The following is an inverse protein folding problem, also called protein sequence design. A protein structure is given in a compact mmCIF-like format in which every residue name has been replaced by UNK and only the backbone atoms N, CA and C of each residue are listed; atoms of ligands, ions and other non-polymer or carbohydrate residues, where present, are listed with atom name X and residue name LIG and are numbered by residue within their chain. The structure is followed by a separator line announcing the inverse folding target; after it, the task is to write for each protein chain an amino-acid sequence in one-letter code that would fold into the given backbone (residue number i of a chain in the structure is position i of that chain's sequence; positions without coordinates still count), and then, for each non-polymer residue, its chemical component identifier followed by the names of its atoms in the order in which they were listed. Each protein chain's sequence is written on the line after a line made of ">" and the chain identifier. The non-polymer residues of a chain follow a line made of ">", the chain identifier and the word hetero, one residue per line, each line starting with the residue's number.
data_IF_718711534749
#
_entry.id   IF_718711534749
#
_cell.length_a   1.000
_cell.length_b   1.000
_cell.length_c   1.000
_cell.angle_alpha   90.00
_cell.angle_beta   90.00
_cell.angle_gamma   90.00
#
_symmetry.space_group_name_H-M   'P 1'
#
loop_
_entity.id
_entity.type
_entity.pdbx_description
1 polymer ?
#
# COMPACT_ATOMS: atom_id res chain seq x y z
N UNK A 1 4.07 -7.46 -12.71
CA UNK A 1 4.13 -6.29 -13.24
C UNK A 1 3.15 -6.63 -13.71
N UNK A 2 2.41 -5.10 -14.13
CA UNK A 2 0.73 -5.15 -15.18
C UNK A 2 0.88 -4.20 -15.80
N UNK A 3 0.78 -4.38 -16.92
CA UNK A 3 0.47 -3.39 -18.06
C UNK A 3 -1.47 -3.05 -18.00
N UNK A 4 -1.47 -2.09 -18.00
CA UNK A 4 -2.76 -1.57 -18.13
C UNK A 4 -3.26 -0.59 -19.30
N UNK A 5 -3.92 -0.71 -20.02
CA UNK A 5 -4.57 0.24 -20.98
C UNK A 5 -6.10 1.01 -20.22
N UNK A 6 -6.30 1.99 -20.02
CA UNK A 6 -7.52 2.59 -19.83
C UNK A 6 -7.75 4.07 -20.24
N UNK A 7 -9.36 4.07 -20.56
CA UNK A 7 -9.96 5.63 -20.96
C UNK A 7 -11.03 6.32 -19.54
N UNK A 8 -11.21 6.72 -19.83
CA UNK A 8 -11.97 8.16 -18.93
C UNK A 8 -10.93 7.99 -17.50
N UNK A 9 -9.97 8.19 -17.33
CA UNK A 9 -9.24 8.33 -16.16
C UNK A 9 -9.98 9.67 -15.42
N UNK A 10 -9.90 9.98 -14.04
CA UNK A 10 -10.68 10.89 -13.68
C UNK A 10 -9.56 11.85 -13.09
N UNK A 11 -8.36 11.74 -13.11
CA UNK A 11 -7.01 12.17 -12.85
C UNK A 11 -6.16 12.01 -13.65
N UNK A 12 -5.32 12.99 -14.46
CA UNK A 12 -4.43 13.19 -15.52
C UNK A 12 -5.16 13.10 -17.36
N UNK A 13 -4.45 12.56 -17.97
CA UNK A 13 -5.24 12.01 -19.19
C UNK A 13 -6.09 11.15 -19.07
N UNK A 14 -7.13 11.17 -19.80
CA UNK A 14 -8.12 10.62 -20.12
C UNK A 14 -7.83 8.92 -20.18
N UNK A 15 -7.14 9.29 -21.60
CA UNK A 15 -6.37 8.05 -22.23
C UNK A 15 -4.89 7.60 -21.86
N UNK A 16 -4.40 6.14 -21.19
CA UNK A 16 -3.18 6.38 -21.16
C UNK A 16 -3.00 4.73 -20.90
N UNK A 17 -1.68 4.30 -21.20
CA UNK A 17 -0.99 3.08 -21.01
C UNK A 17 -0.49 3.03 -19.59
N UNK A 18 -0.38 2.28 -18.54
CA UNK A 18 0.13 2.69 -17.37
C UNK A 18 1.17 1.32 -16.85
N UNK A 19 2.41 1.03 -16.92
CA UNK A 19 3.38 -0.01 -16.55
C UNK A 19 3.36 -0.14 -15.04
N UNK A 20 2.65 -1.05 -14.04
CA UNK A 20 2.89 -0.94 -12.98
C UNK A 20 3.95 -1.77 -12.51
N UNK A 21 5.17 -1.90 -11.66
CA UNK A 21 6.21 -2.83 -10.76
C UNK A 21 5.54 -2.52 -9.35
N UNK A 22 5.33 -3.82 -9.00
CA UNK A 22 4.77 -4.25 -7.72
C UNK A 22 5.75 -5.06 -6.82
N UNK A 23 6.85 -5.09 -5.81
CA UNK A 23 6.95 -6.13 -4.82
C UNK A 23 6.72 -6.34 -3.46
N UNK A 24 6.72 -7.40 -3.26
CA UNK A 24 5.89 -7.36 -1.95
C UNK A 24 7.25 -8.73 -0.85
N UNK A 25 7.51 -8.58 0.31
CA UNK A 25 8.57 -9.37 1.03
C UNK A 25 7.85 -9.47 2.50
N UNK A 26 7.91 -10.58 3.22
CA UNK A 26 7.87 -10.62 4.44
C UNK A 26 9.02 -11.30 5.07
N UNK A 27 9.20 -11.06 6.09
CA UNK A 27 10.36 -11.54 7.30
C UNK A 27 9.13 -11.82 9.18
N UNK A 28 9.96 -12.25 9.47
CA UNK A 28 9.96 -12.18 10.89
C UNK A 28 9.88 -11.55 11.63
N UNK A 29 9.99 -10.46 11.50
CA UNK A 29 10.31 -8.99 11.87
C UNK A 29 9.96 -7.61 10.88
N UNK A 30 8.70 -8.28 10.01
CA UNK A 30 7.91 -7.13 9.25
C UNK A 30 7.71 -7.73 8.28
N UNK A 31 7.46 -6.95 7.46
CA UNK A 31 7.18 -6.76 5.85
C UNK A 31 7.41 -5.58 5.30
N UNK A 32 7.53 -5.72 3.66
CA UNK A 32 7.34 -4.60 2.77
C UNK A 32 6.72 -4.54 1.58
N UNK A 33 6.00 -3.44 1.33
CA UNK A 33 5.28 -3.56 -0.04
C UNK A 33 5.59 -2.54 -0.71
N UNK A 34 6.21 -2.10 -2.10
CA UNK A 34 6.58 -1.45 -2.83
C UNK A 34 5.40 -1.88 -4.14
N UNK A 35 5.07 -0.35 -4.89
CA UNK A 35 4.58 -0.11 -6.07
C UNK A 35 5.39 1.19 -7.15
N UNK A 36 5.41 0.94 -8.34
CA UNK A 36 5.58 2.52 -8.73
C UNK A 36 4.98 1.70 -10.42
N UNK A 37 4.25 2.91 -10.53
CA UNK A 37 3.43 3.47 -12.16
C UNK A 37 4.23 3.74 -12.68
N UNK A 38 4.35 3.55 -13.92
CA UNK A 38 4.91 4.20 -15.03
C UNK A 38 3.75 4.82 -16.53
N UNK A 39 3.14 5.99 -16.20
CA UNK A 39 2.23 6.36 -16.93
C UNK A 39 2.42 6.76 -18.65
N UNK A 40 2.30 6.38 -19.40
CA UNK A 40 2.21 7.10 -21.20
C UNK A 40 0.93 7.30 -21.75
N UNK A 41 0.50 8.94 -21.72
CA UNK A 41 -0.22 9.29 -21.63
C UNK A 41 -0.50 9.53 -23.69
N UNK A 42 -1.21 9.92 -24.22
CA UNK A 42 -1.60 9.22 -25.76
C UNK A 42 -0.87 10.88 -26.23
N UNK A 43 -1.31 12.04 -25.57
CA UNK A 43 -0.11 13.20 -25.62
C UNK A 43 1.01 13.11 -25.92
N UNK A 44 1.49 12.02 -25.01
CA UNK A 44 2.88 11.64 -25.26
C UNK A 44 3.72 12.27 -24.27
N UNK A 45 2.82 12.78 -23.14
CA UNK A 45 3.37 13.35 -21.72
C UNK A 45 3.86 11.81 -20.93
N UNK A 46 4.92 11.64 -20.01
CA UNK A 46 5.30 10.55 -19.14
C UNK A 46 5.26 10.98 -17.78
N UNK A 47 4.92 10.13 -16.93
CA UNK A 47 5.00 10.40 -15.39
C UNK A 47 5.15 9.05 -14.81
N UNK A 48 5.87 9.39 -13.91
CA UNK A 48 6.54 8.30 -13.06
C UNK A 48 5.61 8.57 -11.21
N UNK A 49 5.14 7.69 -10.55
CA UNK A 49 4.74 7.62 -9.28
C UNK A 49 5.14 6.27 -8.58
N UNK A 50 4.93 6.41 -7.11
CA UNK A 50 5.75 5.07 -6.49
C UNK A 50 5.37 5.54 -5.24
N UNK A 51 5.40 4.13 -4.24
CA UNK A 51 5.57 4.12 -2.58
C UNK A 51 6.05 3.04 -2.46
N UNK A 52 6.60 3.38 -1.04
CA UNK A 52 6.98 2.05 -0.17
C UNK A 52 6.77 2.23 0.99
N UNK A 53 6.25 0.58 1.46
CA UNK A 53 5.11 0.77 3.01
C UNK A 53 6.43 -0.05 3.73
N UNK A 54 7.52 0.58 4.34
CA UNK A 54 7.96 -0.78 5.47
C UNK A 54 6.72 -0.89 6.54
N UNK A 55 6.86 -1.82 7.41
CA UNK A 55 6.15 -2.45 8.68
C UNK A 55 7.13 -3.23 9.08
N UNK A 56 6.98 -2.86 10.57
CA UNK A 56 8.29 -3.18 11.80
C UNK A 56 7.17 -4.22 13.09
N UNK A 57 7.40 -5.10 13.18
CA UNK A 57 6.64 -5.86 13.80
C UNK A 57 6.83 -5.60 15.17
N UNK A 58 5.72 -4.99 15.89
CA UNK A 58 5.72 -4.93 17.91
C UNK A 58 5.81 -5.90 18.38
N UNK A 59 5.62 -7.40 17.63
CA UNK A 59 5.38 -8.11 18.69
C UNK A 59 6.42 -8.90 18.76
N UNK A 60 7.25 -8.45 17.38
CA UNK A 60 8.51 -9.35 17.46
C UNK A 60 9.92 -8.26 17.88
N UNK A 61 9.68 -7.00 17.95
CA UNK A 61 10.60 -6.32 18.65
C UNK A 61 10.23 -6.81 20.09
N UNK A 62 8.95 -6.49 20.97
CA UNK A 62 9.05 -6.81 22.14
C UNK A 62 8.66 -7.99 22.77
N UNK A 63 8.69 -8.74 21.96
CA UNK A 63 8.44 -10.34 22.23
C UNK A 63 6.98 -10.54 22.70
N UNK A 64 6.39 -10.02 22.38
CA UNK A 64 4.94 -10.17 22.44
C UNK A 64 3.48 -11.34 21.87
N UNK A 65 3.10 -11.94 22.93
CA UNK A 65 2.06 -12.64 22.48
C UNK A 65 0.43 -12.09 22.30
N UNK A 66 0.42 -12.02 21.45
CA UNK A 66 -0.99 -11.84 20.73
C UNK A 66 -1.78 -12.67 20.62
N UNK A 67 -1.75 -14.34 21.26
CA UNK A 67 -2.35 -15.11 21.46
C UNK A 67 -3.35 -15.58 20.53
N UNK A 68 -4.35 -16.67 20.58
CA UNK A 68 -5.22 -16.78 19.01
C UNK A 68 -6.58 -15.79 18.65
N UNK A 69 -6.30 -14.42 19.56
CA UNK A 69 -6.95 -13.27 19.74
C UNK A 69 -7.40 -13.06 18.23
N UNK A 70 -8.54 -11.59 17.81
CA UNK A 70 -8.55 -11.24 16.49
C UNK A 70 -6.98 -10.35 16.06
N UNK A 71 -6.66 -9.96 16.90
CA UNK A 71 -5.10 -9.00 16.51
C UNK A 71 -3.85 -9.90 16.92
N UNK A 72 -3.58 -10.50 15.16
CA UNK A 72 -2.22 -11.56 14.74
C UNK A 72 -0.60 -10.89 15.47
N UNK A 73 -0.97 -9.60 14.99
CA UNK A 73 0.39 -8.82 15.12
C UNK A 73 -0.02 -6.91 15.25
N UNK A 74 1.04 -6.43 15.44
CA UNK A 74 0.48 -4.74 15.34
C UNK A 74 2.20 -4.17 15.16
N UNK A 75 2.06 -3.45 14.35
CA UNK A 75 3.16 -2.65 13.62
C UNK A 75 3.24 -1.28 13.76
N UNK A 76 4.75 -0.98 13.90
CA UNK A 76 4.75 0.83 13.18
C UNK A 76 4.86 0.61 11.74
N UNK A 77 4.46 1.27 11.41
CA UNK A 77 3.95 1.65 9.67
C UNK A 77 4.71 2.77 8.97
N UNK A 78 5.48 3.12 7.89
CA UNK A 78 5.86 4.16 7.42
C UNK A 78 5.16 4.18 6.02
N UNK A 79 5.11 4.88 5.47
CA UNK A 79 4.71 5.12 4.16
C UNK A 79 5.49 6.18 3.02
N UNK A 80 5.82 6.12 2.28
CA UNK A 80 6.77 7.10 1.59
C UNK A 80 6.20 6.97 0.14
N UNK A 81 5.46 8.33 -0.42
CA UNK A 81 5.05 8.39 -1.91
C UNK A 81 5.65 9.17 -2.71
N UNK A 82 5.97 9.29 -3.83
CA UNK A 82 6.79 9.69 -5.06
C UNK A 82 6.61 9.95 -6.35
N UNK A 83 6.04 11.19 -6.69
CA UNK A 83 5.29 11.72 -7.98
C UNK A 83 6.23 13.15 -8.42
N UNK A 84 5.26 13.12 -9.47
CA UNK A 84 6.13 14.44 -10.30
C UNK A 84 5.29 15.71 -9.43
N UNK A 85 6.62 16.72 -9.95
CA UNK A 85 5.83 18.17 -9.73
C UNK A 85 6.58 18.45 -7.89
N UNK A 86 7.10 17.50 -7.09
CA UNK A 86 7.63 18.07 -5.77
C UNK A 86 6.27 17.44 -4.47
N UNK A 87 5.81 16.57 -5.51
CA UNK A 87 4.66 15.78 -4.77
C UNK A 87 5.53 14.40 -4.06
N UNK A 88 5.56 14.74 -2.66
CA UNK A 88 6.68 13.70 -1.50
C UNK A 88 5.47 13.88 -0.58
N UNK A 89 5.01 12.33 -0.42
CA UNK A 89 4.49 12.84 1.08
C UNK A 89 5.18 11.85 2.50
N UNK A 90 4.70 11.42 3.41
CA UNK A 90 5.21 11.00 4.42
C UNK A 90 3.93 11.04 5.18
N UNK A 91 3.71 9.52 5.22
CA UNK A 91 2.96 8.71 6.45
C UNK A 91 3.26 7.32 7.19
N UNK A 92 3.24 8.10 8.33
CA UNK A 92 3.39 7.40 9.43
C UNK A 92 2.57 6.93 10.75
N UNK A 93 2.03 5.58 11.08
CA UNK A 93 1.53 5.35 11.93
C UNK A 93 1.45 3.76 12.70
N UNK A 94 0.23 3.18 12.93
CA UNK A 94 0.34 1.90 13.27
C UNK A 94 -0.58 0.61 12.49
N UNK A 95 0.01 -0.06 12.16
CA UNK A 95 -1.17 -1.32 11.87
C UNK A 95 -1.25 -2.35 12.50
N UNK A 96 -2.78 -3.28 12.23
CA UNK A 96 -2.86 -4.28 12.31
C UNK A 96 -2.96 -5.32 11.69
N UNK A 97 -2.50 -6.92 11.56
CA UNK A 97 -2.54 -7.38 10.89
C UNK A 97 -4.06 -8.43 11.85
N UNK A 98 -4.90 -8.73 11.03
CA UNK A 98 -6.31 -9.48 11.41
C UNK A 98 -6.07 -10.80 11.38
N UNK A 99 -6.51 -11.84 12.19
CA UNK A 99 -6.82 -13.53 12.18
C UNK A 99 -8.66 -13.27 11.68
N UNK A 100 -8.85 -13.07 10.64
CA UNK A 100 -10.14 -12.77 10.26
C UNK A 100 -9.95 -14.12 9.27
N UNK A 101 -11.71 -14.82 9.87
CA UNK A 101 -11.46 -16.81 9.12
C UNK A 101 -12.22 -16.12 7.21
N UNK A 102 -11.45 -17.26 6.59
CA UNK A 102 -11.23 -17.10 5.70
C UNK A 102 -10.42 -15.91 4.65
N UNK A 103 -9.62 -15.24 5.10
CA UNK A 103 -9.00 -14.72 4.98
C UNK A 103 -7.42 -14.65 4.93
N UNK A 104 -6.46 -15.41 3.84
CA UNK A 104 -5.06 -14.94 3.92
C UNK A 104 -4.67 -14.13 4.79
N UNK A 105 -4.67 -12.67 4.71
CA UNK A 105 -4.37 -11.63 5.73
C UNK A 105 -5.78 -11.25 5.45
N UNK A 106 -5.76 -9.99 5.99
CA UNK A 106 -6.01 -8.60 6.84
C UNK A 106 -5.38 -7.69 7.59
N UNK A 107 -5.19 -6.47 6.41
CA UNK A 107 -4.39 -5.65 7.22
C UNK A 107 -5.19 -4.29 7.43
N UNK A 108 -5.37 -3.51 8.41
CA UNK A 108 -5.63 -2.26 8.89
C UNK A 108 -4.43 -1.12 9.28
N UNK A 109 -4.62 -0.19 8.46
CA UNK A 109 -3.45 0.77 8.70
C UNK A 109 -3.53 1.83 8.91
N UNK A 110 -3.66 2.59 10.16
CA UNK A 110 -4.12 4.39 10.49
C UNK A 110 -2.78 4.80 10.58
N UNK A 111 -2.74 5.97 9.43
CA UNK A 111 -1.23 6.72 9.08
C UNK A 111 -1.88 8.00 9.31
N UNK A 112 -0.91 8.48 10.07
CA UNK A 112 -1.14 10.27 10.39
C UNK A 112 0.30 10.63 8.38
N UNK A 113 -0.25 11.90 7.82
CA UNK A 113 0.10 12.10 6.51
C UNK A 113 0.24 13.89 6.96
N UNK A 114 1.45 13.61 6.27
CA UNK A 114 1.78 14.82 5.82
C UNK A 114 2.28 15.03 4.42
N UNK A 115 1.25 16.45 3.63
CA UNK A 115 1.12 16.33 2.68
C UNK A 115 1.88 18.02 2.09
N UNK A 116 3.03 17.85 1.71
CA UNK A 116 4.11 19.21 1.86
C UNK A 116 3.76 20.32 0.79
N UNK A 117 2.68 19.89 -0.15
CA UNK A 117 1.87 20.95 -1.28
C UNK A 117 0.80 21.65 -0.41
N UNK A 118 0.16 20.98 0.39
CA UNK A 118 -0.44 21.30 1.57
C UNK A 118 -0.63 22.07 2.66
N UNK A 119 -1.35 23.41 3.09
CA UNK A 119 -1.43 23.38 4.63
C UNK A 119 -1.78 22.62 5.43
N UNK A 120 -1.19 21.82 6.25
CA UNK A 120 -1.57 21.12 7.77
C UNK A 120 -1.32 19.65 7.32
N UNK A 121 -2.07 18.68 8.26
CA UNK A 121 -1.38 17.10 8.33
C UNK A 121 -3.04 16.41 7.74
N UNK A 122 -3.11 15.06 7.38
CA UNK A 122 -4.25 14.98 6.93
C UNK A 122 -3.99 13.41 7.54
N UNK A 123 -5.17 12.48 7.94
CA UNK A 123 -5.24 11.00 8.70
C UNK A 123 -5.54 10.08 6.87
N UNK A 124 -4.89 8.97 6.91
CA UNK A 124 -5.07 8.17 6.18
C UNK A 124 -5.39 6.48 6.71
N UNK A 125 -6.89 6.16 6.53
CA UNK A 125 -6.98 4.58 6.29
C UNK A 125 -6.39 3.78 5.14
N UNK A 126 -5.89 2.92 5.57
CA UNK A 126 -6.04 1.73 4.24
C UNK A 126 -6.18 0.27 4.81
N UNK A 127 -6.82 -0.09 4.03
CA UNK A 127 -7.24 -1.72 4.27
C UNK A 127 -6.97 -2.12 3.17
N UNK A 128 -6.28 -3.31 3.46
CA UNK A 128 -5.33 -4.78 2.77
C UNK A 128 -6.35 -6.09 2.79
N UNK A 129 -6.20 -6.38 2.28
CA UNK A 129 -7.00 -8.35 2.54
C UNK A 129 -6.73 -9.06 0.76
N UNK A 130 -6.68 -10.06 1.16
CA UNK A 130 -6.77 -11.65 0.41
C UNK A 130 -7.56 -12.47 0.87
N UNK A 131 -8.73 -13.07 -0.10
CA UNK A 131 -9.62 -13.68 0.12
C UNK A 131 -9.45 -14.26 -1.06
N UNK A 132 -8.92 -15.66 -0.96
CA UNK A 132 -9.22 -16.80 -2.49
C UNK A 132 -10.75 -17.41 -2.24
N UNK A 133 -10.76 -17.31 -3.85
CA UNK A 133 -11.79 -17.68 -4.44
C UNK A 133 -11.75 -18.81 -5.11
N UNK A 134 -12.33 -19.28 -5.32
CA UNK A 134 -12.71 -20.78 -6.77
C UNK A 134 -13.65 -20.46 -7.98
N UNK A 135 -12.99 -20.22 -9.14
CA UNK A 135 -13.98 -20.51 -9.89
C UNK A 135 -13.86 -21.36 -11.16
N UNK A 136 -15.23 -22.37 -11.38
CA UNK A 136 -14.87 -23.74 -11.84
C UNK A 136 -14.67 -24.63 -11.45
N UNK A 137 -14.94 -26.03 -11.93
CA UNK A 137 -14.02 -27.13 -10.98
C UNK A 137 -12.90 -27.59 -11.73
N UNK A 138 -12.02 -28.37 -10.44
CA UNK A 138 -10.80 -28.21 -10.49
C UNK A 138 -10.28 -29.69 -10.88
#
# INVERSE_FOLDING_TARGET
>A
MQLLRGEAFEIGSEERNIVTLEHTSRWSTGDVFVFSDFTFADDGSIAAYGEITPRLSLGHLFDLDFGAGLIRDVYLTVNYERGKQGLERYLGGVSADLNLPGFTFFKVMALHRDDPQRHGTTEQLTLAWNRPAQLGDV
#
